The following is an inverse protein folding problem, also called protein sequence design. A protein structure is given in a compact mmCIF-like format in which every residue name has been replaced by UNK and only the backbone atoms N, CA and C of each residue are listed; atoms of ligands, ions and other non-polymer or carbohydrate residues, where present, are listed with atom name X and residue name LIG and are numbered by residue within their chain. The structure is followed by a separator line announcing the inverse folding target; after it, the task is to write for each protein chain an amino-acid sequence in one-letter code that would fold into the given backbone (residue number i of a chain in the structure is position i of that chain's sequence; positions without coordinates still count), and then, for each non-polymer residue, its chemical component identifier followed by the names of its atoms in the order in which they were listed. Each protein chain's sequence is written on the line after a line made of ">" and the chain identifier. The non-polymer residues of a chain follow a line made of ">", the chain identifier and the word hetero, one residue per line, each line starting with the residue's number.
data_IF_600994674942
#
_entry.id   IF_600994674942
#
_cell.length_a   1.000
_cell.length_b   1.000
_cell.length_c   1.000
_cell.angle_alpha   90.00
_cell.angle_beta   90.00
_cell.angle_gamma   90.00
#
_symmetry.space_group_name_H-M   'P 1'
#
loop_
_entity.id
_entity.type
_entity.pdbx_description
1 polymer ?
#
# COMPACT_ATOMS: atom_id res chain seq x y z
N UNK A 1 -16.54 -26.12 -20.05
CA UNK A 1 -15.87 -25.24 -21.76
C UNK A 1 -15.08 -24.59 -20.81
N UNK A 2 -13.76 -24.49 -20.64
CA UNK A 2 -12.62 -23.84 -20.48
C UNK A 2 -12.20 -22.94 -21.85
N UNK A 3 -11.52 -21.88 -21.71
CA UNK A 3 -11.05 -20.37 -22.28
C UNK A 3 -11.12 -19.60 -21.82
N UNK A 4 -10.64 -18.20 -21.32
CA UNK A 4 -9.27 -18.15 -21.32
C UNK A 4 -10.32 -16.29 -22.38
N UNK A 5 -9.47 -15.24 -22.94
CA UNK A 5 -8.57 -14.60 -21.99
C UNK A 5 -8.07 -13.23 -22.76
N UNK A 6 -7.14 -12.76 -22.55
CA UNK A 6 -6.16 -11.47 -22.81
C UNK A 6 -7.23 -10.51 -24.12
N UNK A 7 -6.75 -9.36 -23.47
CA UNK A 7 -6.58 -8.17 -24.43
C UNK A 7 -5.08 -7.56 -23.91
N UNK A 8 -4.41 -7.55 -24.60
CA UNK A 8 -2.93 -7.39 -25.12
C UNK A 8 -2.69 -6.03 -25.35
N UNK A 9 -1.50 -5.06 -24.76
CA UNK A 9 -0.64 -4.90 -25.37
C UNK A 9 -1.25 -3.49 -26.77
N UNK A 10 -0.29 -1.77 -26.90
CA UNK A 10 1.10 -1.81 -26.63
C UNK A 10 0.66 -0.46 -27.14
N UNK A 11 1.91 0.56 -26.39
CA UNK A 11 3.11 1.22 -27.14
C UNK A 11 3.75 1.91 -26.04
N UNK A 12 5.46 1.83 -26.14
CA UNK A 12 6.40 1.56 -27.56
C UNK A 12 7.79 2.49 -26.49
N UNK A 13 8.58 1.33 -26.53
CA UNK A 13 9.95 2.22 -26.59
C UNK A 13 11.17 0.91 -25.55
N UNK A 14 11.55 -0.21 -26.59
CA UNK A 14 12.75 -0.47 -26.78
C UNK A 14 12.94 -1.70 -27.87
N UNK A 15 13.09 -1.05 -28.60
CA UNK A 15 13.70 -2.32 -30.28
C UNK A 15 15.01 -2.86 -29.55
N UNK A 16 15.33 -4.14 -29.37
CA UNK A 16 16.97 -4.22 -29.23
C UNK A 16 17.34 -4.89 -27.76
N UNK A 17 16.82 -5.74 -26.86
CA UNK A 17 17.31 -6.43 -26.03
C UNK A 17 17.24 -7.96 -26.33
N UNK A 18 18.48 -8.72 -26.61
CA UNK A 18 18.65 -9.66 -26.69
C UNK A 18 18.22 -10.76 -25.25
N UNK A 19 17.40 -11.60 -25.25
CA UNK A 19 17.34 -12.34 -24.62
C UNK A 19 18.08 -13.00 -23.48
N UNK A 20 18.91 -12.45 -22.73
CA UNK A 20 19.05 -12.66 -21.11
C UNK A 20 18.19 -13.44 -20.96
N UNK A 21 18.56 -14.35 -20.00
CA UNK A 21 17.88 -15.42 -19.35
C UNK A 21 17.24 -14.67 -17.64
N UNK A 22 15.79 -14.71 -17.73
CA UNK A 22 15.80 -13.90 -16.76
C UNK A 22 16.12 -14.76 -14.98
N UNK A 23 17.44 -13.70 -14.31
CA UNK A 23 18.10 -14.29 -13.40
C UNK A 23 16.83 -14.00 -12.40
N UNK A 24 16.33 -14.97 -11.84
CA UNK A 24 15.21 -14.95 -10.94
C UNK A 24 16.13 -14.66 -9.92
N UNK A 25 17.17 -14.88 -9.53
CA UNK A 25 18.01 -14.64 -7.95
C UNK A 25 17.43 -13.40 -7.55
N UNK A 26 16.72 -13.55 -6.54
CA UNK A 26 16.52 -12.51 -5.60
C UNK A 26 17.20 -12.23 -4.82
N UNK A 27 18.03 -11.07 -4.23
CA UNK A 27 19.57 -10.89 -3.29
C UNK A 27 19.54 -11.48 -2.46
N UNK A 28 18.01 -12.31 -1.58
CA UNK A 28 18.12 -13.29 -0.50
C UNK A 28 18.97 -14.63 -1.03
N UNK A 29 18.39 -15.12 -1.97
CA UNK A 29 19.20 -16.01 -3.23
C UNK A 29 20.45 -16.32 -3.00
N UNK A 30 21.14 -15.03 -3.69
CA UNK A 30 22.47 -14.63 -3.72
C UNK A 30 23.33 -14.55 -2.30
N UNK A 31 22.60 -14.12 -1.47
CA UNK A 31 23.07 -14.07 0.12
C UNK A 31 22.89 -15.71 0.65
N UNK A 32 21.98 -16.29 0.48
CA UNK A 32 22.02 -17.81 0.69
C UNK A 32 23.07 -18.71 0.59
N UNK A 33 22.92 -18.49 -0.99
CA UNK A 33 24.35 -19.41 -1.17
C UNK A 33 25.73 -18.84 -1.35
N UNK A 34 25.95 -17.64 -0.76
CA UNK A 34 26.89 -17.44 -0.16
C UNK A 34 27.65 -17.53 1.80
N UNK A 35 26.40 -17.77 2.57
CA UNK A 35 26.14 -18.58 3.54
C UNK A 35 26.68 -20.00 3.73
N UNK A 36 25.47 -20.81 2.60
CA UNK A 36 26.52 -22.13 2.70
C UNK A 36 28.06 -22.34 2.89
N UNK A 37 28.90 -22.41 2.03
CA UNK A 37 30.42 -22.36 2.70
C UNK A 37 30.63 -22.10 4.33
N UNK A 38 30.19 -20.76 4.58
CA UNK A 38 30.41 -20.15 6.03
C UNK A 38 29.88 -21.80 6.96
N UNK A 39 28.24 -22.03 6.63
CA UNK A 39 27.70 -23.13 7.72
C UNK A 39 28.65 -24.58 7.22
N UNK A 40 29.40 -24.62 6.58
CA UNK A 40 30.28 -26.07 6.18
C UNK A 40 31.47 -25.86 7.33
N UNK A 41 31.83 -24.45 7.39
CA UNK A 41 33.21 -24.33 8.12
C UNK A 41 33.22 -24.52 9.74
N UNK A 42 31.89 -24.08 10.21
CA UNK A 42 31.69 -24.75 11.22
C UNK A 42 31.71 -26.00 11.81
N UNK A 43 31.09 -26.79 10.95
CA UNK A 43 31.24 -28.43 11.51
C UNK A 43 32.55 -28.98 11.36
N UNK A 44 33.70 -28.22 10.79
CA UNK A 44 34.99 -29.39 10.93
C UNK A 44 35.91 -29.12 12.48
N UNK A 45 35.32 -28.90 13.42
CA UNK A 45 35.58 -28.83 14.82
C UNK A 45 36.19 -30.49 15.04
N UNK A 46 37.19 -31.00 14.51
CA UNK A 46 37.64 -32.50 14.61
C UNK A 46 39.70 -32.39 14.74
N UNK A 47 39.75 -31.74 16.13
CA UNK A 47 41.09 -31.82 16.10
C UNK A 47 42.00 -31.36 15.41
N UNK A 48 43.10 -30.11 16.39
CA UNK A 48 44.20 -29.50 16.24
C UNK A 48 44.51 -28.52 16.96
N UNK A 49 45.14 -28.83 18.29
CA UNK A 49 45.49 -28.20 19.20
C UNK A 49 46.79 -27.52 18.34
N UNK A 50 46.65 -26.21 17.56
CA UNK A 50 46.96 -24.98 17.48
C UNK A 50 46.49 -23.73 17.79
N UNK A 51 47.59 -23.18 18.19
CA UNK A 51 47.28 -21.66 19.22
C UNK A 51 46.19 -20.56 18.51
N UNK A 52 45.07 -20.62 18.97
CA UNK A 52 44.04 -20.02 18.76
C UNK A 52 45.04 -18.63 17.95
N UNK A 53 44.54 -18.27 16.24
CA UNK A 53 44.93 -16.92 15.86
C UNK A 53 43.80 -15.80 16.46
N UNK A 54 44.29 -14.60 16.80
CA UNK A 54 43.67 -13.42 17.35
C UNK A 54 42.61 -13.71 16.07
N UNK A 55 41.46 -13.35 16.44
CA UNK A 55 40.04 -13.19 15.79
C UNK A 55 40.27 -11.50 16.15
N UNK A 56 41.00 -11.18 14.45
CA UNK A 56 40.86 -10.01 14.07
C UNK A 56 39.00 -9.53 14.30
N UNK A 57 38.52 -8.77 15.30
CA UNK A 57 37.37 -8.48 15.04
C UNK A 57 37.07 -7.50 14.06
N UNK A 58 35.57 -8.26 13.40
CA UNK A 58 35.35 -7.83 11.72
C UNK A 58 34.85 -6.64 12.10
N UNK A 59 35.66 -6.11 10.81
CA UNK A 59 35.57 -4.56 10.36
C UNK A 59 34.15 -4.31 11.05
N UNK A 60 33.65 -3.41 11.51
CA UNK A 60 32.93 -2.58 11.46
C UNK A 60 31.92 -2.57 9.91
N UNK A 61 30.85 -3.45 9.79
CA UNK A 61 29.91 -3.28 8.62
C UNK A 61 29.93 -2.11 8.75
N UNK A 62 29.53 -1.55 7.36
CA UNK A 62 29.05 -0.04 7.03
C UNK A 62 27.54 0.07 7.69
N UNK A 63 27.33 0.80 8.36
CA UNK A 63 26.17 0.81 8.53
C UNK A 63 25.04 0.83 7.79
N UNK A 64 23.66 -0.09 7.68
CA UNK A 64 23.13 0.22 6.37
C UNK A 64 22.22 1.10 6.14
N UNK A 65 22.54 2.02 5.59
CA UNK A 65 21.66 2.93 4.95
C UNK A 65 20.74 2.44 4.20
N UNK A 66 19.48 2.48 4.92
CA UNK A 66 17.90 2.22 4.37
C UNK A 66 17.69 3.34 3.10
N UNK A 67 17.67 2.89 1.64
CA UNK A 67 17.16 4.09 0.61
C UNK A 67 15.70 4.49 1.28
N UNK A 68 15.68 5.58 0.77
CA UNK A 68 14.57 6.62 0.91
C UNK A 68 13.46 6.33 0.25
N UNK A 69 13.89 5.30 -0.78
CA UNK A 69 12.58 4.69 -1.78
C UNK A 69 12.45 3.10 -1.81
N UNK A 70 12.06 2.85 -0.79
CA UNK A 70 11.48 1.43 -0.49
C UNK A 70 9.94 1.28 -0.59
N UNK A 71 9.78 0.27 -0.83
CA UNK A 71 8.15 -0.37 -0.95
C UNK A 71 7.59 0.24 0.13
N UNK A 72 7.90 -0.22 1.41
CA UNK A 72 7.05 -0.18 2.35
C UNK A 72 7.05 1.38 2.70
N UNK A 73 8.12 2.38 2.50
CA UNK A 73 8.05 3.85 2.57
C UNK A 73 7.53 4.26 1.64
N UNK A 74 7.01 3.86 0.11
CA UNK A 74 5.97 4.66 -0.73
C UNK A 74 4.64 3.89 -0.29
N UNK A 75 4.11 2.58 0.21
CA UNK A 75 2.84 2.34 1.02
C UNK A 75 2.32 3.48 1.97
N UNK A 76 3.79 3.58 3.57
CA UNK A 76 3.46 4.71 4.35
C UNK A 76 2.94 6.63 3.89
N UNK A 77 3.92 6.54 2.71
CA UNK A 77 3.67 8.05 2.22
C UNK A 77 2.44 7.99 1.37
N UNK A 78 1.71 6.95 0.69
CA UNK A 78 0.76 7.21 0.34
C UNK A 78 -0.50 6.95 1.04
N UNK A 79 0.12 6.21 2.38
CA UNK A 79 -1.03 5.89 3.44
C UNK A 79 -1.76 7.70 3.83
N UNK A 80 -0.15 8.19 4.50
CA UNK A 80 -0.59 9.75 4.63
C UNK A 80 -1.10 11.08 4.22
N UNK A 81 -0.73 10.73 2.53
CA UNK A 81 -1.08 11.57 1.50
C UNK A 81 -2.74 11.46 1.53
N UNK A 82 -3.12 10.52 1.54
CA UNK A 82 -4.33 9.84 1.73
C UNK A 82 -5.31 10.78 2.80
N UNK A 83 -4.95 10.55 3.89
CA UNK A 83 -5.47 10.66 4.86
C UNK A 83 -5.17 12.45 5.22
N UNK A 84 -4.11 13.29 4.37
CA UNK A 84 -4.26 14.31 4.44
C UNK A 84 -5.17 14.75 3.24
N UNK A 85 -5.02 13.98 2.04
CA UNK A 85 -6.61 15.19 1.35
C UNK A 85 -7.75 14.46 1.46
N UNK A 86 -7.87 13.29 2.36
CA UNK A 86 -9.29 13.15 3.47
C UNK A 86 -9.61 14.73 4.17
N UNK A 87 -9.07 14.57 4.58
CA UNK A 87 -9.18 15.50 5.80
C UNK A 87 -9.45 17.12 4.41
N UNK A 88 -8.53 17.43 3.65
CA UNK A 88 -9.06 18.68 3.14
C UNK A 88 -10.48 18.08 2.03
N UNK A 89 -10.42 17.08 1.88
CA UNK A 89 -12.00 16.83 1.38
C UNK A 89 -13.01 17.01 2.25
N UNK A 90 -13.15 16.33 3.03
CA UNK A 90 -14.14 17.15 4.47
C UNK A 90 -14.08 18.30 4.75
N UNK A 91 -12.97 19.00 4.40
CA UNK A 91 -13.17 20.61 4.66
C UNK A 91 -13.38 21.51 3.74
N UNK A 92 -13.44 20.98 2.71
CA UNK A 92 -14.14 21.32 1.17
C UNK A 92 -15.55 21.27 0.83
N UNK A 93 -16.48 20.28 1.93
CA UNK A 93 -17.37 19.80 2.08
C UNK A 93 -18.55 21.10 1.33
N UNK A 94 -19.43 21.25 0.82
CA UNK A 94 -20.37 22.22 0.64
C UNK A 94 -20.99 22.51 1.85
N UNK A 95 -21.27 23.57 2.18
CA UNK A 95 -22.29 23.50 3.52
C UNK A 95 -23.15 23.35 3.66
N UNK A 96 -23.44 22.44 5.13
CA UNK A 96 -24.87 21.84 5.22
C UNK A 96 -26.30 23.00 4.98
N UNK A 97 -26.73 23.03 3.55
CA UNK A 97 -27.67 24.25 3.20
C UNK A 97 -28.83 23.73 2.99
N UNK A 98 -28.99 21.79 3.50
CA UNK A 98 -30.68 21.63 3.03
C UNK A 98 -30.30 20.49 3.55
N UNK A 99 -30.27 20.05 5.01
CA UNK A 99 -30.66 19.25 5.95
C UNK A 99 -31.90 19.29 6.53
N UNK A 100 -32.10 20.28 6.64
CA UNK A 100 -33.96 20.97 7.29
C UNK A 100 -34.55 21.40 6.29
N UNK A 101 -34.22 22.55 5.25
CA UNK A 101 -35.17 23.61 4.73
C UNK A 101 -34.45 23.36 3.05
N UNK A 102 -34.56 22.78 2.10
CA UNK A 102 -33.89 22.76 1.09
C UNK A 102 -35.15 23.35 -0.01
N UNK A 103 -34.87 24.04 -1.19
CA UNK A 103 -35.82 24.62 -1.97
C UNK A 103 -36.31 23.47 -2.68
N UNK A 104 -37.86 23.35 -2.99
CA UNK A 104 -38.46 22.54 -3.57
C UNK A 104 -37.85 21.85 -4.77
N UNK A 105 -36.42 22.60 -5.45
CA UNK A 105 -35.85 22.50 -6.51
C UNK A 105 -34.49 22.67 -5.92
N UNK A 106 -33.55 21.71 -5.78
CA UNK A 106 -32.10 21.24 -5.51
C UNK A 106 -31.65 21.83 -7.12
N UNK A 107 -30.05 22.79 -6.61
CA UNK A 107 -29.15 23.61 -7.79
C UNK A 107 -28.89 22.08 -8.21
N UNK A 108 -28.31 22.07 -9.45
CA UNK A 108 -27.98 20.60 -10.08
C UNK A 108 -26.31 20.10 -9.05
N UNK A 109 -25.80 19.01 -8.79
CA UNK A 109 -24.68 18.75 -8.48
C UNK A 109 -23.14 19.31 -8.74
N UNK A 110 -22.30 19.82 -7.95
CA UNK A 110 -21.67 20.21 -8.15
C UNK A 110 -20.71 18.82 -8.56
N UNK A 111 -20.01 18.30 -9.62
CA UNK A 111 -19.14 17.16 -10.00
C UNK A 111 -17.97 17.48 -10.19
N UNK A 112 -17.65 18.32 -10.42
CA UNK A 112 -15.97 19.19 -10.94
C UNK A 112 -15.69 20.26 -9.90
N UNK A 113 -16.30 20.57 -8.83
CA UNK A 113 -15.97 21.42 -7.64
C UNK A 113 -14.64 21.04 -6.83
N UNK A 114 -13.91 22.11 -5.76
CA UNK A 114 -12.89 21.66 -5.35
C UNK A 114 -12.94 20.02 -4.66
N UNK A 115 -14.18 19.76 -3.94
CA UNK A 115 -14.85 18.95 -3.04
C UNK A 115 -14.27 17.18 -4.13
N UNK A 116 -15.03 17.70 -5.10
CA UNK A 116 -15.25 16.46 -6.37
C UNK A 116 -13.97 16.07 -6.55
N UNK A 117 -13.25 17.06 -6.46
CA UNK A 117 -11.50 16.80 -7.25
C UNK A 117 -10.84 16.38 -6.46
N UNK A 118 -10.77 16.60 -4.65
CA UNK A 118 -9.84 15.96 -3.63
C UNK A 118 -10.92 14.95 -3.46
N UNK A 119 -11.66 14.82 -3.17
CA UNK A 119 -12.61 12.96 -2.93
C UNK A 119 -12.34 12.06 -4.38
N UNK A 120 -12.01 12.48 -5.96
CA UNK A 120 -11.47 11.64 -6.40
C UNK A 120 -9.91 11.58 -6.48
N UNK A 121 -8.93 12.69 -6.48
CA UNK A 121 -8.05 12.15 -5.83
C UNK A 121 -7.54 11.30 -4.66
N UNK A 122 -8.35 11.68 -3.49
CA UNK A 122 -8.00 10.43 -2.09
C UNK A 122 -8.71 9.38 -2.49
N UNK A 123 -9.29 9.42 -3.32
CA UNK A 123 -9.80 7.92 -3.81
C UNK A 123 -8.85 7.22 -4.43
N UNK A 124 -8.24 7.55 -5.25
CA UNK A 124 -7.11 7.29 -5.53
C UNK A 124 -5.78 6.87 -4.82
N UNK A 125 -5.29 7.63 -4.58
CA UNK A 125 -4.85 7.76 -3.32
C UNK A 125 -4.90 6.16 -2.62
N UNK A 126 -5.95 5.84 -1.96
CA UNK A 126 -6.56 5.07 -1.03
C UNK A 126 -6.51 3.88 -2.08
N UNK A 127 -6.91 3.77 -3.31
CA UNK A 127 -6.69 2.53 -4.10
C UNK A 127 -4.93 2.61 -4.41
N UNK A 128 -4.20 3.57 -4.58
CA UNK A 128 -2.68 3.12 -4.82
C UNK A 128 -1.96 2.92 -3.19
N UNK A 129 -2.34 3.12 -1.59
CA UNK A 129 -1.94 2.90 -0.52
C UNK A 129 -2.65 1.38 -0.99
N UNK A 130 -3.97 1.31 -0.80
CA UNK A 130 -4.23 -0.46 -0.49
C UNK A 130 -2.96 -1.25 -1.49
N UNK A 131 -2.98 -1.19 -2.76
CA UNK A 131 -2.26 -1.77 -4.16
C UNK A 131 -0.49 -1.69 -3.83
N UNK A 132 0.10 -0.53 -3.16
CA UNK A 132 1.44 -1.14 -2.75
C UNK A 132 1.35 -1.52 -1.28
N UNK A 133 0.13 -1.52 -0.37
CA UNK A 133 0.50 -2.14 0.60
C UNK A 133 0.21 -3.90 0.53
N UNK A 134 -0.59 -4.28 -0.11
CA UNK A 134 -0.72 -5.55 -0.92
C UNK A 134 0.23 -6.01 -1.48
N UNK A 135 1.51 -5.45 -2.08
CA UNK A 135 2.70 -5.74 -3.45
C UNK A 135 3.46 -5.98 -1.96
N UNK A 136 3.82 -4.91 -1.32
CA UNK A 136 5.06 -4.79 -0.67
C UNK A 136 4.93 -6.09 1.10
N UNK A 137 3.52 -5.81 1.59
CA UNK A 137 3.52 -6.52 2.66
C UNK A 137 2.38 -7.62 2.67
N UNK A 138 2.47 -8.35 1.37
CA UNK A 138 1.00 -9.33 1.43
C UNK A 138 1.77 -10.84 2.14
N UNK A 139 3.23 -10.68 2.68
CA UNK A 139 3.33 -12.21 3.85
C UNK A 139 3.10 -11.97 4.92
N UNK A 140 2.90 -10.50 5.15
CA UNK A 140 2.34 -9.69 6.34
C UNK A 140 1.05 -10.22 7.43
N UNK A 141 0.40 -10.87 6.14
CA UNK A 141 -1.10 -11.23 6.13
C UNK A 141 -1.56 -12.51 6.43
N UNK A 142 -2.17 -12.76 7.80
CA UNK A 142 -1.83 -14.73 7.83
C UNK A 142 -3.55 -14.76 8.69
N UNK A 143 -3.88 -15.68 8.06
CA UNK A 143 -5.75 -15.25 8.63
C UNK A 143 -5.65 -16.26 9.87
N UNK A 144 -4.86 -16.97 9.64
CA UNK A 144 -4.87 -18.55 11.23
C UNK A 144 -3.58 -17.72 12.55
N UNK A 145 -3.58 -16.52 12.17
CA UNK A 145 -3.44 -15.28 13.18
C UNK A 145 -4.69 -14.60 14.22
N UNK A 146 -5.76 -14.89 12.89
CA UNK A 146 -7.26 -14.39 13.49
C UNK A 146 -7.67 -13.02 13.60
N UNK A 147 -8.58 -12.71 13.52
CA UNK A 147 -9.55 -11.39 13.03
C UNK A 147 -8.50 -9.94 13.70
N UNK A 148 -8.25 -10.21 15.09
CA UNK A 148 -7.68 -9.44 15.97
C UNK A 148 -6.32 -9.16 15.53
N UNK A 149 -5.55 -10.05 14.83
CA UNK A 149 -3.92 -9.57 14.85
C UNK A 149 -4.22 -8.59 14.03
N UNK A 150 -3.29 -7.53 14.59
CA UNK A 150 -2.96 -6.32 14.06
C UNK A 150 -2.58 -6.39 12.84
N UNK A 151 -1.88 -6.61 11.89
CA UNK A 151 -1.52 -6.75 10.66
C UNK A 151 -2.90 -7.06 9.83
N UNK A 152 -3.40 -8.29 10.39
CA UNK A 152 -4.97 -8.41 9.63
C UNK A 152 -5.75 -7.47 9.71
N UNK A 153 -6.00 -6.31 10.61
CA UNK A 153 -6.55 -5.42 11.10
C UNK A 153 -6.45 -4.28 10.50
N UNK A 154 -4.83 -3.94 9.56
CA UNK A 154 -4.49 -3.37 9.45
C UNK A 154 -4.87 -3.05 7.71
N UNK A 155 -5.20 -4.74 7.40
CA UNK A 155 -5.34 -4.95 5.92
C UNK A 155 -6.94 -4.85 5.61
N UNK A 156 -7.45 -5.17 7.01
CA UNK A 156 -9.27 -4.67 6.58
C UNK A 156 -9.51 -3.99 6.73
N UNK A 157 -8.95 -2.80 7.52
CA UNK A 157 -9.43 -1.91 7.68
C UNK A 157 -9.11 -0.64 6.17
N UNK A 158 -7.56 -0.57 6.33
CA UNK A 158 -7.31 -0.16 4.85
C UNK A 158 -7.93 -0.64 3.83
N UNK A 159 -8.41 -1.59 3.38
CA UNK A 159 -9.26 -2.40 2.17
C UNK A 159 -10.58 -1.54 2.14
N UNK A 160 -11.18 -1.66 3.83
CA UNK A 160 -12.22 -1.44 3.54
C UNK A 160 -12.45 -0.44 3.77
N UNK A 161 -11.72 0.25 4.32
CA UNK A 161 -11.58 2.24 4.33
C UNK A 161 -11.59 3.09 3.19
N UNK A 162 -10.86 1.77 2.20
CA UNK A 162 -10.22 2.62 0.59
C UNK A 162 -12.02 2.22 -0.25
N UNK A 163 -12.12 0.99 0.10
CA UNK A 163 -13.32 0.72 -0.74
C UNK A 163 -14.58 1.66 -0.38
N UNK A 164 -14.71 1.78 0.73
CA UNK A 164 -15.99 2.77 1.88
C UNK A 164 -15.74 4.35 0.47
N UNK A 165 -14.65 4.73 0.30
CA UNK A 165 -14.34 5.78 -0.43
C UNK A 165 -14.34 5.65 -1.56
N UNK A 166 -14.11 4.90 -2.43
CA UNK A 166 -14.67 4.62 -3.62
C UNK A 166 -16.04 4.61 -4.03
N UNK A 167 -16.61 3.72 -3.29
CA UNK A 167 -17.99 3.99 -2.88
C UNK A 167 -18.73 5.16 -2.97
N UNK A 168 -18.66 6.20 -2.11
CA UNK A 168 -19.07 7.34 -1.74
C UNK A 168 -18.65 8.12 -2.99
N UNK A 169 -17.26 8.30 -3.68
CA UNK A 169 -17.06 8.78 -4.87
C UNK A 169 -18.02 8.70 -5.95
N UNK A 170 -17.53 7.55 -6.48
CA UNK A 170 -18.53 6.67 -7.43
C UNK A 170 -19.76 6.91 -7.49
N UNK A 171 -20.51 6.79 -6.26
CA UNK A 171 -22.05 7.37 -5.62
C UNK A 171 -22.43 8.56 -6.44
N UNK A 172 -21.26 9.33 -6.09
CA UNK A 172 -21.13 10.86 -6.03
C UNK A 172 -20.96 11.15 -7.57
N UNK A 173 -19.80 10.48 -8.42
CA UNK A 173 -19.84 11.22 -10.08
C UNK A 173 -20.32 11.34 -10.74
N UNK A 174 -21.27 9.85 -10.79
CA UNK A 174 -22.60 9.96 -12.04
C UNK A 174 -24.06 10.48 -11.19
N UNK A 175 -24.23 11.06 -10.36
CA UNK A 175 -25.34 11.84 -9.77
C UNK A 175 -25.61 13.13 -10.59
N UNK A 176 -26.60 13.75 -10.87
CA UNK A 176 -27.12 14.55 -11.82
C UNK A 176 -27.69 15.55 -10.12
N UNK A 177 -28.33 14.48 -9.21
CA UNK A 177 -29.22 15.30 -8.27
C UNK A 177 -27.94 14.80 -6.94
N UNK A 178 -28.13 15.79 -5.88
CA UNK A 178 -27.53 15.46 -4.77
C UNK A 178 -27.91 14.15 -3.85
N UNK A 179 -27.23 13.34 -3.20
CA UNK A 179 -26.83 11.79 -2.61
C UNK A 179 -26.83 12.18 -1.33
N UNK A 180 -26.57 11.19 -0.53
CA UNK A 180 -26.32 10.79 0.46
C UNK A 180 -25.29 9.83 0.23
N UNK A 181 -23.59 10.65 0.85
CA UNK A 181 -22.48 9.87 0.41
C UNK A 181 -20.97 10.13 1.60
N UNK A 182 -21.83 11.47 2.16
CA UNK A 182 -20.68 11.78 3.30
C UNK A 182 -20.03 10.62 4.49
N UNK A 183 -21.13 10.25 5.02
CA UNK A 183 -21.17 8.86 5.78
C UNK A 183 -20.51 8.14 5.54
N UNK A 184 -20.71 7.40 4.23
CA UNK A 184 -19.71 6.39 3.43
C UNK A 184 -17.99 7.32 3.76
N UNK A 185 -18.15 8.41 2.84
CA UNK A 185 -16.89 8.85 2.97
C UNK A 185 -16.29 8.64 4.17
N UNK A 186 -16.68 9.50 5.25
CA UNK A 186 -16.04 9.77 6.34
C UNK A 186 -16.05 8.30 7.34
N UNK A 187 -16.71 7.34 7.04
CA UNK A 187 -16.37 5.86 7.79
C UNK A 187 -14.98 5.15 6.85
N UNK A 188 -14.89 5.20 5.65
CA UNK A 188 -14.06 5.01 5.50
C UNK A 188 -12.35 6.10 5.50
N UNK A 189 -12.77 7.40 5.94
CA UNK A 189 -10.89 7.71 6.16
C UNK A 189 -11.11 7.67 7.13
N UNK A 190 -12.24 7.05 8.17
CA UNK A 190 -11.62 6.69 9.69
C UNK A 190 -10.94 5.14 10.04
N UNK A 191 -11.75 4.74 9.13
CA UNK A 191 -10.93 3.41 8.84
C UNK A 191 -9.71 3.26 8.54
N UNK A 192 -9.42 4.13 7.43
CA UNK A 192 -7.89 4.46 6.96
C UNK A 192 -7.02 4.77 8.29
N UNK A 193 -7.67 5.51 8.95
CA UNK A 193 -6.65 5.84 10.37
C UNK A 193 -6.64 5.23 11.13
N UNK A 194 -7.74 4.95 11.33
CA UNK A 194 -7.33 2.94 12.62
C UNK A 194 -6.64 2.37 11.74
N UNK A 195 -6.22 1.97 10.68
CA UNK A 195 -5.32 1.13 10.16
C UNK A 195 -3.80 1.58 10.45
N UNK A 196 -3.78 3.01 9.99
CA UNK A 196 -2.42 3.53 10.52
C UNK A 196 -2.23 3.06 11.94
N UNK A 197 -3.15 3.40 12.67
CA UNK A 197 -2.74 4.02 14.07
C UNK A 197 -2.33 1.97 14.81
N UNK A 198 -2.84 0.65 13.90
CA UNK A 198 -2.83 0.05 14.81
C UNK A 198 -1.46 -0.67 13.78
N UNK A 199 -0.18 -0.34 12.75
CA UNK A 199 0.66 -0.66 12.09
C UNK A 199 1.40 0.25 12.85
N UNK A 200 1.43 1.50 13.19
CA UNK A 200 2.28 2.14 14.01
C UNK A 200 2.61 2.68 15.32
#
# INVERSE_FOLDING_TARGET
>A
MALAGAVMLAWTGLAGAQEAPLDLSTPAQAYAQRAMPMMLAANDSVVATDKSPSVTAPSAQPEFEESWLTGGKAHMVLGLATIATALATGATAPGEGCETNCPAVLPPRETNGTHAKLAKLTTALAVATVATGLYYHWDDFHLEDGLTDPDNLHVILGVTGAALMAYATAKSAGSTTPVSHAGMGMAGAYGMIAAVKIAW
#
